data_IF_317419738384
#
_entry.id   IF_317419738384
#
_cell.length_a   1.000
_cell.length_b   1.000
_cell.length_c   1.000
_cell.angle_alpha   90.00
_cell.angle_beta   90.00
_cell.angle_gamma   90.00
#
_symmetry.space_group_name_H-M   'P 1'
#
loop_
_entity.id
_entity.type
_entity.pdbx_description
1 polymer ?
#
# COMPACT_ATOMS: atom_id res chain seq x y z
N UNK A 1 0.98 -6.26 15.51
CA UNK A 1 1.90 -5.50 14.31
C UNK A 1 2.57 -4.70 15.23
N UNK A 2 4.51 -4.13 15.14
CA UNK A 2 4.60 -3.47 15.39
C UNK A 2 4.48 -1.90 14.78
N UNK A 3 4.33 -1.14 15.78
CA UNK A 3 4.34 0.04 14.85
C UNK A 3 5.55 0.65 14.28
N UNK A 4 6.95 0.41 14.70
CA UNK A 4 8.31 0.33 13.41
C UNK A 4 7.75 -0.06 12.10
N UNK A 5 7.28 -1.18 12.11
CA UNK A 5 7.26 -1.98 11.08
C UNK A 5 6.19 -1.56 9.53
N UNK A 6 5.00 -0.93 10.64
CA UNK A 6 3.88 -0.11 9.58
C UNK A 6 4.82 1.22 9.24
N UNK A 7 5.78 1.72 9.70
CA UNK A 7 6.56 2.72 9.20
C UNK A 7 7.16 2.39 8.08
N UNK A 8 8.08 1.53 8.34
CA UNK A 8 8.44 1.45 7.64
C UNK A 8 7.68 0.65 6.55
N UNK A 9 7.08 0.24 6.48
CA UNK A 9 6.06 -0.42 5.39
C UNK A 9 5.63 0.81 4.65
N UNK A 10 5.30 2.09 5.39
CA UNK A 10 4.75 3.07 4.80
C UNK A 10 5.73 3.67 3.48
N UNK A 11 7.44 3.98 4.57
CA UNK A 11 8.40 4.52 3.68
C UNK A 11 8.78 3.99 2.66
N UNK A 12 8.68 2.53 2.50
CA UNK A 12 8.73 1.77 1.21
C UNK A 12 7.70 2.10 0.21
N UNK A 13 6.65 1.68 0.48
CA UNK A 13 5.12 2.00 -0.33
C UNK A 13 5.36 3.31 -0.88
N UNK A 14 6.08 4.61 -0.06
CA UNK A 14 6.21 6.23 -0.88
C UNK A 14 7.47 6.02 -1.70
N UNK A 15 8.40 4.98 -1.36
CA UNK A 15 9.47 4.99 -2.56
C UNK A 15 10.16 5.79 -1.43
N UNK A 16 10.61 6.17 -0.42
CA UNK A 16 11.10 6.66 0.60
C UNK A 16 12.37 6.06 1.24
N UNK A 17 12.35 4.70 0.92
CA UNK A 17 13.06 3.41 2.26
C UNK A 17 12.96 2.19 1.01
N UNK A 18 14.42 1.97 0.86
CA UNK A 18 14.36 0.23 0.21
C UNK A 18 14.11 -0.76 1.44
N UNK A 19 13.54 -2.10 1.09
CA UNK A 19 12.70 -2.81 1.57
C UNK A 19 14.19 -3.81 2.49
N UNK A 20 15.23 -3.51 1.64
CA UNK A 20 16.42 -4.27 2.08
C UNK A 20 17.44 -3.22 3.22
N UNK A 21 16.89 -2.14 3.47
CA UNK A 21 17.06 -0.93 3.89
C UNK A 21 16.51 -1.28 5.39
N UNK A 22 15.26 -1.91 5.34
CA UNK A 22 14.81 -2.38 6.62
C UNK A 22 15.07 -3.59 7.62
N UNK A 23 15.38 -2.99 9.09
CA UNK A 23 15.63 -4.26 9.85
C UNK A 23 15.73 -5.22 9.57
N UNK A 24 16.45 -6.24 9.98
CA UNK A 24 15.78 -7.94 9.33
C UNK A 24 14.46 -8.50 10.59
N UNK A 25 14.95 -8.17 11.60
CA UNK A 25 13.89 -8.07 12.09
C UNK A 25 12.76 -7.61 12.16
N UNK A 26 12.34 -6.72 11.54
CA UNK A 26 10.85 -5.91 10.83
C UNK A 26 10.68 -6.15 9.19
N UNK A 27 11.53 -6.81 8.27
CA UNK A 27 11.62 -6.91 7.45
C UNK A 27 10.38 -7.72 7.11
N UNK A 28 10.12 -8.62 7.87
CA UNK A 28 8.30 -9.82 7.55
C UNK A 28 7.45 -9.06 7.88
N UNK A 29 7.62 -8.11 8.77
CA UNK A 29 5.93 -7.41 9.63
C UNK A 29 5.95 -6.11 8.49
N UNK A 30 7.30 -5.45 7.88
CA UNK A 30 6.72 -4.43 7.09
C UNK A 30 6.66 -5.02 6.00
N UNK A 31 6.97 -6.42 5.35
CA UNK A 31 6.69 -6.86 4.10
C UNK A 31 4.91 -7.13 4.27
N UNK A 32 4.11 -7.64 5.28
CA UNK A 32 3.42 -7.73 5.51
C UNK A 32 2.20 -6.55 5.35
N UNK A 33 2.49 -5.91 6.00
CA UNK A 33 2.24 -4.47 5.96
C UNK A 33 1.95 -3.32 4.84
N UNK A 34 2.99 -3.95 3.87
CA UNK A 34 3.11 -3.13 2.50
C UNK A 34 1.97 -4.12 1.51
N UNK A 35 2.44 -5.42 1.40
CA UNK A 35 1.10 -6.36 0.93
C UNK A 35 -0.52 -5.80 1.21
N UNK A 36 -1.21 -5.30 2.07
CA UNK A 36 -2.20 -4.83 2.91
C UNK A 36 -2.37 -3.18 2.60
N UNK A 37 -1.14 -2.58 1.72
CA UNK A 37 -0.96 -1.34 1.61
C UNK A 37 -1.20 -1.27 0.27
N UNK A 38 -1.01 -2.33 -0.69
CA UNK A 38 -1.16 -2.54 -2.02
C UNK A 38 -2.32 -2.70 -2.42
N UNK A 39 -2.75 -3.65 -1.44
CA UNK A 39 -4.32 -4.53 -1.55
C UNK A 39 -5.52 -3.29 -1.50
N UNK A 40 -4.98 -2.27 -0.67
CA UNK A 40 -5.92 -0.95 -0.37
C UNK A 40 -5.66 0.08 -1.77
N UNK A 41 -4.43 0.64 -2.14
CA UNK A 41 -4.35 1.15 -2.90
C UNK A 41 -4.93 0.52 -4.35
N UNK A 42 -4.78 -0.66 -4.72
CA UNK A 42 -5.66 -1.72 -5.80
C UNK A 42 -6.59 -1.38 -5.75
N UNK A 43 -7.66 -1.67 -4.58
CA UNK A 43 -9.22 -1.21 -4.64
C UNK A 43 -9.48 0.00 -4.34
N UNK A 44 -8.73 0.58 -3.89
CA UNK A 44 -9.22 2.59 -4.61
C UNK A 44 -9.43 2.79 -5.90
N UNK A 45 -8.25 2.58 -6.65
CA UNK A 45 -7.58 2.56 -7.92
C UNK A 45 -9.15 1.58 -8.51
N UNK A 46 -9.42 0.61 -8.39
CA UNK A 46 -10.85 -0.14 -9.06
C UNK A 46 -11.92 0.93 -8.72
N UNK A 47 -12.25 1.48 -7.60
CA UNK A 47 -13.05 2.21 -7.13
C UNK A 47 -13.17 3.59 -8.08
N UNK A 48 -12.34 4.31 -8.36
CA UNK A 48 -12.26 5.10 -8.94
C UNK A 48 -12.42 5.22 -10.20
N UNK A 49 -12.16 4.15 -10.72
CA UNK A 49 -12.40 3.73 -12.50
C UNK A 49 -13.96 3.01 -12.27
N UNK A 50 -14.36 2.87 -11.64
CA UNK A 50 -15.86 2.14 -11.27
C UNK A 50 -16.50 3.59 -10.83
N UNK A 51 -16.02 4.46 -10.86
CA UNK A 51 -16.91 5.72 -10.20
C UNK A 51 -17.32 6.73 -11.66
N UNK A 52 -15.86 6.67 -12.55
CA UNK A 52 -15.60 7.06 -13.32
C UNK A 52 -16.46 6.65 -14.95
N UNK A 53 -16.60 5.43 -14.54
CA UNK A 53 -16.88 4.42 -15.78
C UNK A 53 -18.60 4.64 -15.99
N UNK A 54 -19.38 5.04 -14.36
CA UNK A 54 -20.63 5.23 -13.99
C UNK A 54 -20.98 6.27 -13.98
N UNK A 55 -20.01 7.38 -14.91
CA UNK A 55 -21.12 8.73 -14.72
C UNK A 55 -21.14 9.01 -16.43
N UNK A 56 -20.04 8.15 -17.11
CA UNK A 56 -20.17 8.39 -19.24
C UNK A 56 -21.38 7.13 -18.77
N UNK A 57 -22.24 6.21 -18.45
CA UNK A 57 -22.97 5.60 -18.96
C UNK A 57 -24.89 6.26 -18.33
N UNK A 58 -24.68 7.35 -17.86
CA UNK A 58 -25.96 8.54 -17.41
C UNK A 58 -25.70 9.67 -18.09
N UNK A 59 -25.29 10.01 -19.28
CA UNK A 59 -25.18 10.58 -20.15
C UNK A 59 -26.43 10.47 -21.34
#
# INVERSE_FOLDING_TARGET
>A
MSILAEIYAKDVFAGRRDIEAVPTMFRDDARKALEELNIKAETQKQREIEEMEGVEANE
#
